data_IF_909627516536
#
_entry.id   IF_909627516536
#
_cell.length_a   1.000
_cell.length_b   1.000
_cell.length_c   1.000
_cell.angle_alpha   90.00
_cell.angle_beta   90.00
_cell.angle_gamma   90.00
#
_symmetry.space_group_name_H-M   'P 1'
#
loop_
_entity.id
_entity.type
_entity.pdbx_description
1 polymer ?
#
# COMPACT_ATOMS: atom_id res chain seq x y z
N UNK A 1 -17.97 -6.40 -51.98
CA UNK A 1 -19.50 -6.53 -51.45
C UNK A 1 -19.73 -6.47 -50.14
N UNK A 2 -20.32 -4.84 -49.64
CA UNK A 2 -20.73 -4.75 -48.24
C UNK A 2 -21.24 -5.92 -47.13
N UNK A 3 -20.18 -6.02 -45.86
CA UNK A 3 -21.02 -7.56 -45.25
C UNK A 3 -21.56 -6.48 -44.03
N UNK A 4 -22.82 -7.59 -43.59
CA UNK A 4 -23.94 -6.74 -42.42
C UNK A 4 -23.09 -6.61 -41.36
N UNK A 5 -23.13 -5.77 -40.77
CA UNK A 5 -22.29 -5.33 -39.39
C UNK A 5 -23.35 -4.81 -37.68
N UNK A 6 -23.13 -5.56 -36.95
CA UNK A 6 -23.98 -5.09 -35.57
C UNK A 6 -22.74 -4.66 -34.58
N UNK A 7 -23.42 -4.08 -33.57
CA UNK A 7 -22.89 -3.62 -32.35
C UNK A 7 -23.58 -4.17 -31.41
N UNK A 8 -23.06 -4.74 -30.71
CA UNK A 8 -23.68 -5.65 -29.35
C UNK A 8 -22.53 -5.76 -28.11
N UNK A 9 -22.96 -6.39 -27.10
CA UNK A 9 -22.70 -6.03 -26.16
C UNK A 9 -21.99 -8.58 -25.76
N UNK A 10 -21.32 -8.31 -25.08
CA UNK A 10 -20.86 -9.69 -24.79
C UNK A 10 -21.03 -10.31 -23.72
N UNK A 11 -21.95 -10.90 -23.92
CA UNK A 11 -22.88 -11.77 -22.75
C UNK A 11 -22.10 -13.20 -22.16
N UNK A 12 -20.96 -13.20 -22.96
CA UNK A 12 -20.50 -14.48 -22.60
C UNK A 12 -18.77 -15.27 -23.06
N UNK A 13 -18.21 -15.10 -22.45
CA UNK A 13 -16.64 -15.61 -22.86
C UNK A 13 -16.31 -16.98 -21.96
N UNK A 14 -15.56 -17.70 -22.54
CA UNK A 14 -14.88 -18.51 -21.96
C UNK A 14 -15.74 -19.74 -22.08
N UNK A 15 -16.92 -20.03 -22.10
CA UNK A 15 -17.66 -21.40 -22.45
C UNK A 15 -17.25 -21.88 -23.28
N UNK A 16 -17.18 -21.21 -24.54
CA UNK A 16 -16.63 -22.44 -25.78
C UNK A 16 -15.24 -22.25 -26.20
N UNK A 17 -14.37 -22.54 -27.05
CA UNK A 17 -13.82 -22.47 -27.62
C UNK A 17 -14.14 -21.56 -28.67
N UNK A 18 -13.14 -20.34 -29.18
CA UNK A 18 -12.95 -19.38 -30.13
C UNK A 18 -14.72 -18.88 -30.69
N UNK A 19 -15.14 -18.85 -29.43
CA UNK A 19 -16.57 -18.69 -29.30
C UNK A 19 -17.44 -17.75 -28.48
N UNK A 20 -17.59 -16.75 -28.81
CA UNK A 20 -18.42 -15.53 -28.13
C UNK A 20 -19.86 -15.11 -28.03
N UNK A 21 -20.55 -15.21 -27.09
CA UNK A 21 -21.87 -14.66 -27.33
C UNK A 21 -22.26 -13.27 -27.40
N UNK A 22 -22.83 -12.93 -28.37
CA UNK A 22 -22.64 -11.21 -28.15
C UNK A 22 -24.43 -11.13 -28.32
N UNK A 23 -24.82 -10.02 -27.57
CA UNK A 23 -26.62 -9.35 -27.24
C UNK A 23 -26.42 -8.69 -28.26
N UNK A 24 -27.17 -8.19 -28.93
CA UNK A 24 -27.58 -7.20 -30.23
C UNK A 24 -28.56 -6.37 -29.36
N UNK A 25 -28.75 -5.37 -29.60
CA UNK A 25 -30.28 -4.46 -29.21
C UNK A 25 -30.65 -3.56 -30.53
N UNK A 26 -31.35 -3.84 -31.22
CA UNK A 26 -31.91 -2.85 -32.37
C UNK A 26 -33.78 -2.18 -32.18
N UNK A 27 -33.71 -1.30 -32.32
CA UNK A 27 -35.03 -0.16 -32.46
C UNK A 27 -36.01 -1.47 -33.32
N UNK A 28 -37.11 -1.56 -32.11
CA UNK A 28 -38.31 -2.52 -33.80
C UNK A 28 -39.60 -1.71 -33.33
N UNK A 29 -40.37 -1.74 -34.27
CA UNK A 29 -41.86 -0.76 -34.06
C UNK A 29 -42.69 -1.76 -33.44
N UNK A 30 -43.20 -1.64 -32.44
CA UNK A 30 -44.47 -2.66 -32.07
C UNK A 30 -45.32 -2.28 -32.15
N UNK A 31 -46.00 -3.06 -33.20
CA UNK A 31 -47.31 -2.59 -34.11
C UNK A 31 -48.45 -2.37 -32.97
N UNK A 32 -48.81 -3.26 -32.20
CA UNK A 32 -50.13 -3.07 -30.88
C UNK A 32 -49.98 -1.69 -30.11
N UNK A 33 -48.52 -1.43 -29.79
CA UNK A 33 -48.64 -0.80 -29.10
C UNK A 33 -48.29 1.16 -29.65
N UNK A 34 -47.93 0.72 -30.97
CA UNK A 34 -47.42 2.01 -31.47
C UNK A 34 -46.25 2.66 -30.91
N UNK A 35 -45.09 2.08 -30.50
CA UNK A 35 -44.20 2.07 -29.72
C UNK A 35 -43.11 1.68 -30.21
N UNK A 36 -41.68 2.47 -30.47
CA UNK A 36 -40.51 2.02 -30.35
C UNK A 36 -39.90 0.85 -29.30
N UNK A 37 -39.90 -0.19 -29.83
CA UNK A 37 -38.98 -1.11 -28.05
C UNK A 37 -37.52 -1.22 -28.72
N UNK A 38 -36.61 -1.72 -27.80
CA UNK A 38 -35.37 -2.52 -27.82
C UNK A 38 -35.79 -4.01 -27.98
N UNK A 39 -35.60 -4.71 -28.94
CA UNK A 39 -35.59 -5.74 -29.49
C UNK A 39 -34.17 -6.53 -29.16
N UNK A 40 -33.82 -7.33 -28.28
CA UNK A 40 -32.42 -7.84 -28.00
C UNK A 40 -32.80 -9.48 -28.90
N UNK A 41 -31.26 -9.70 -29.39
CA UNK A 41 -31.09 -10.98 -30.71
C UNK A 41 -29.70 -11.51 -29.87
N UNK A 42 -29.57 -12.50 -29.41
CA UNK A 42 -28.28 -12.88 -29.32
C UNK A 42 -27.61 -13.66 -30.67
N UNK A 43 -26.14 -13.84 -30.73
CA UNK A 43 -25.70 -14.42 -31.96
C UNK A 43 -24.57 -15.22 -31.20
N UNK A 44 -24.12 -15.97 -31.28
CA UNK A 44 -22.62 -17.11 -31.72
C UNK A 44 -22.34 -16.52 -32.72
N UNK A 45 -20.93 -15.96 -32.48
CA UNK A 45 -20.15 -15.38 -32.64
C UNK A 45 -18.24 -15.62 -32.79
N UNK A 46 -17.46 -16.01 -33.56
CA UNK A 46 -16.72 -16.17 -34.03
C UNK A 46 -15.75 -15.55 -33.29
N UNK A 47 -14.39 -15.74 -32.24
CA UNK A 47 -13.57 -14.73 -31.80
C UNK A 47 -12.21 -16.07 -32.28
N UNK A 48 -11.39 -15.69 -33.02
CA UNK A 48 -10.17 -16.40 -33.38
C UNK A 48 -8.86 -16.70 -31.93
N UNK A 49 -9.00 -15.15 -31.96
CA UNK A 49 -7.57 -14.52 -30.74
C UNK A 49 -8.33 -14.52 -29.53
N UNK A 50 -9.30 -14.89 -28.93
CA UNK A 50 -10.03 -15.27 -27.63
C UNK A 50 -10.21 -13.73 -27.01
N UNK A 51 -10.22 -12.63 -27.88
CA UNK A 51 -9.41 -11.44 -27.53
C UNK A 51 -10.85 -10.93 -26.77
N UNK A 52 -12.05 -10.73 -26.77
CA UNK A 52 -13.16 -10.29 -26.58
C UNK A 52 -13.35 -11.11 -24.86
N UNK A 53 -13.43 -10.28 -24.09
CA UNK A 53 -14.35 -10.37 -22.68
C UNK A 53 -15.91 -10.09 -22.81
N UNK A 54 -16.14 -10.97 -21.86
CA UNK A 54 -17.84 -11.19 -21.09
C UNK A 54 -17.49 -9.03 -20.43
N UNK A 55 -18.57 -8.46 -21.11
CA UNK A 55 -18.83 -7.15 -20.91
C UNK A 55 -17.84 -6.02 -21.90
N UNK A 56 -17.62 -6.68 -22.71
CA UNK A 56 -17.20 -5.69 -23.86
C UNK A 56 -17.93 -5.24 -25.03
N UNK A 57 -17.99 -4.29 -25.51
CA UNK A 57 -18.67 -3.50 -26.92
C UNK A 57 -17.75 -3.93 -27.82
N UNK A 58 -18.58 -4.48 -28.81
CA UNK A 58 -17.59 -5.68 -30.09
C UNK A 58 -18.54 -4.88 -31.09
N UNK A 59 -18.29 -4.90 -32.37
CA UNK A 59 -18.67 -4.86 -34.02
C UNK A 59 -18.39 -6.34 -34.27
N UNK A 60 -19.20 -6.67 -35.01
CA UNK A 60 -19.20 -8.31 -35.12
C UNK A 60 -19.86 -7.73 -36.64
N UNK A 61 -19.51 -8.84 -37.72
CA UNK A 61 -19.74 -8.50 -39.15
C UNK A 61 -20.31 -10.12 -39.89
N UNK A 62 -20.98 -10.10 -40.97
CA UNK A 62 -21.56 -11.31 -41.46
C UNK A 62 -20.01 -11.90 -41.63
N UNK A 63 -19.89 -13.33 -41.90
CA UNK A 63 -19.11 -14.34 -42.30
C UNK A 63 -19.59 -15.26 -42.95
N UNK A 64 -18.89 -16.50 -43.52
CA UNK A 64 -19.03 -17.59 -43.90
C UNK A 64 -20.17 -18.36 -42.52
N UNK A 65 -21.06 -19.43 -42.87
CA UNK A 65 -20.81 -20.45 -42.23
C UNK A 65 -19.98 -20.84 -41.52
N UNK A 66 -19.52 -20.98 -40.36
CA UNK A 66 -18.56 -21.34 -39.65
C UNK A 66 -18.94 -22.43 -38.69
N UNK A 67 -20.65 -22.62 -38.27
CA UNK A 67 -20.77 -23.77 -37.58
C UNK A 67 -22.70 -23.92 -37.68
N UNK A 68 -22.84 -24.91 -36.78
CA UNK A 68 -24.85 -24.89 -37.70
C UNK A 68 -25.30 -23.05 -37.30
N UNK A 69 -24.92 -22.48 -36.14
CA UNK A 69 -25.20 -21.24 -35.54
C UNK A 69 -24.33 -20.35 -35.92
N UNK A 70 -22.91 -20.31 -35.97
CA UNK A 70 -21.92 -19.10 -36.13
C UNK A 70 -22.07 -18.52 -37.85
N UNK A 71 -22.72 -17.78 -37.43
CA UNK A 71 -22.82 -16.28 -39.23
C UNK A 71 -21.93 -15.05 -38.68
N UNK A 72 -21.55 -15.29 -37.67
CA UNK A 72 -20.80 -13.76 -37.48
C UNK A 72 -19.24 -14.08 -36.88
N UNK A 73 -18.09 -12.80 -37.35
CA UNK A 73 -17.16 -13.02 -36.57
C UNK A 73 -17.09 -11.87 -36.03
N UNK A 74 -16.17 -11.57 -34.96
CA UNK A 74 -15.32 -10.37 -34.27
C UNK A 74 -14.57 -9.81 -35.13
N UNK A 75 -15.43 -8.47 -35.76
CA UNK A 75 -14.52 -7.56 -36.09
C UNK A 75 -13.74 -6.35 -35.55
N UNK A 76 -14.13 -6.40 -34.80
CA UNK A 76 -13.27 -4.98 -33.81
C UNK A 76 -14.06 -4.60 -31.90
N UNK A 77 -13.07 -4.80 -31.29
CA UNK A 77 -13.39 -4.20 -30.24
C UNK A 77 -13.81 -2.82 -30.10
N UNK A 78 -15.18 -2.29 -29.51
CA UNK A 78 -14.83 -0.52 -29.49
C UNK A 78 -14.96 -0.04 -28.19
N UNK A 79 -15.32 -0.75 -27.16
CA UNK A 79 -14.95 -0.49 -26.12
C UNK A 79 -14.40 -2.16 -25.07
N UNK A 80 -13.11 -1.94 -24.72
CA UNK A 80 -12.81 -3.25 -23.87
C UNK A 80 -12.63 -3.01 -22.12
N UNK A 81 -14.22 -2.77 -22.20
CA UNK A 81 -14.80 -2.64 -20.30
C UNK A 81 -14.14 -3.92 -19.72
N UNK A 82 -14.52 -4.78 -20.18
CA UNK A 82 -14.25 -6.62 -20.11
C UNK A 82 -12.72 -7.00 -19.42
N UNK A 83 -11.92 -6.36 -20.50
CA UNK A 83 -11.04 -7.23 -20.45
C UNK A 83 -9.93 -5.85 -19.69
N UNK A 84 -10.06 -4.68 -19.05
CA UNK A 84 -9.61 -3.45 -17.78
C UNK A 84 -10.12 -4.25 -16.47
N UNK A 85 -11.30 -4.96 -16.56
CA UNK A 85 -11.58 -5.83 -15.57
C UNK A 85 -10.96 -6.85 -15.75
N UNK A 86 -10.43 -8.05 -16.22
CA UNK A 86 -9.69 -9.06 -15.60
C UNK A 86 -8.53 -8.27 -15.19
N UNK A 87 -7.80 -7.44 -16.14
CA UNK A 87 -6.21 -6.74 -15.94
C UNK A 87 -6.51 -5.96 -14.22
N UNK A 88 -7.40 -5.61 -13.66
CA UNK A 88 -8.44 -4.95 -12.38
C UNK A 88 -8.00 -6.07 -11.45
N UNK A 89 -8.52 -7.50 -11.54
CA UNK A 89 -8.78 -8.59 -11.05
C UNK A 89 -7.27 -9.45 -10.40
N UNK A 90 -6.33 -9.56 -12.03
CA UNK A 90 -5.28 -9.46 -11.77
C UNK A 90 -4.06 -9.12 -11.02
N UNK A 91 -4.49 -7.33 -11.08
CA UNK A 91 -3.15 -6.77 -10.56
C UNK A 91 -4.26 -6.79 -8.62
N UNK A 92 -5.32 -6.54 -8.32
CA UNK A 92 -5.81 -6.84 -6.96
C UNK A 92 -5.28 -8.20 -6.08
N UNK A 93 -5.54 -9.29 -7.06
CA UNK A 93 -4.52 -10.22 -6.73
C UNK A 93 -3.19 -10.46 -6.24
N UNK A 94 -2.73 -9.70 -7.20
CA UNK A 94 -0.78 -9.32 -6.86
C UNK A 94 -1.07 -8.31 -5.67
N UNK A 95 -1.32 -7.35 -5.34
CA UNK A 95 -1.24 -6.89 -4.36
C UNK A 95 -1.93 -7.58 -3.48
N UNK A 96 -3.27 -8.29 -3.00
CA UNK A 96 -3.22 -8.89 -2.02
C UNK A 96 -1.89 -10.10 -1.75
N UNK A 97 -1.21 -10.78 -2.59
CA UNK A 97 -0.45 -11.17 -2.36
C UNK A 97 1.24 -10.15 -2.10
N UNK A 98 1.11 -9.12 -2.61
CA UNK A 98 2.46 -8.69 -2.11
C UNK A 98 2.12 -7.79 -1.09
N UNK A 99 0.67 -7.78 -0.43
CA UNK A 99 0.74 -7.75 0.75
C UNK A 99 0.77 -8.82 1.60
N UNK A 100 1.85 -9.08 1.69
CA UNK A 100 2.16 -10.47 2.55
C UNK A 100 2.02 -10.23 4.07
N UNK A 101 0.84 -11.79 3.95
CA UNK A 101 -0.54 -11.31 4.82
C UNK A 101 0.08 -10.74 5.89
N UNK A 102 -0.97 -9.73 6.43
CA UNK A 102 -1.24 -9.13 7.78
C UNK A 102 -1.01 -10.75 8.99
N UNK A 103 -1.48 -11.59 8.83
CA UNK A 103 -0.67 -12.81 9.52
C UNK A 103 0.80 -12.55 9.41
N UNK A 104 1.13 -12.89 8.25
CA UNK A 104 2.76 -12.79 8.30
C UNK A 104 3.63 -12.00 9.28
N UNK A 105 3.29 -10.39 8.70
CA UNK A 105 3.33 -9.32 9.56
C UNK A 105 3.22 -9.38 10.74
N UNK A 106 2.19 -10.08 11.53
CA UNK A 106 1.83 -10.14 12.77
C UNK A 106 2.69 -11.64 13.25
N UNK A 107 2.97 -12.45 12.74
CA UNK A 107 3.88 -13.10 12.96
C UNK A 107 4.85 -12.98 13.48
N UNK A 108 5.63 -12.24 12.15
CA UNK A 108 7.01 -11.41 12.48
C UNK A 108 7.27 -10.78 13.54
N UNK A 109 5.76 -10.27 14.14
CA UNK A 109 5.70 -9.16 15.10
C UNK A 109 5.88 -10.12 16.66
N UNK A 110 5.11 -11.02 16.42
CA UNK A 110 5.34 -12.34 17.27
C UNK A 110 6.46 -12.82 17.87
N UNK A 111 7.04 -12.87 16.75
CA UNK A 111 8.66 -13.57 17.07
C UNK A 111 10.09 -12.47 17.23
N UNK A 112 9.43 -11.20 17.03
CA UNK A 112 10.39 -10.18 17.61
C UNK A 112 9.83 -9.88 19.34
N UNK A 113 8.17 -9.44 19.83
CA UNK A 113 8.21 -9.43 20.96
C UNK A 113 8.98 -11.03 21.61
N UNK A 114 8.75 -12.42 21.11
CA UNK A 114 9.24 -13.35 21.70
C UNK A 114 11.20 -13.39 22.12
N UNK A 115 11.52 -12.82 20.94
CA UNK A 115 13.15 -12.52 21.01
C UNK A 115 13.44 -11.50 21.85
N UNK A 116 12.48 -10.72 22.08
CA UNK A 116 12.61 -9.24 23.43
C UNK A 116 12.61 -9.78 24.25
N UNK A 117 11.29 -10.48 24.81
CA UNK A 117 11.14 -11.23 26.38
C UNK A 117 12.24 -12.50 26.27
N UNK A 118 12.34 -12.77 25.46
CA UNK A 118 13.99 -13.96 25.44
C UNK A 118 14.88 -13.21 25.79
N UNK A 119 15.36 -12.24 25.33
CA UNK A 119 16.25 -11.10 26.04
C UNK A 119 16.39 -10.61 27.12
N UNK A 120 14.72 -10.11 27.60
CA UNK A 120 15.09 -9.53 28.85
C UNK A 120 14.80 -9.90 29.78
N UNK A 121 14.05 -11.81 29.98
CA UNK A 121 14.00 -12.78 30.59
C UNK A 121 15.64 -13.19 31.22
N UNK A 122 16.50 -13.28 30.31
CA UNK A 122 17.86 -13.44 30.07
C UNK A 122 18.79 -12.62 31.04
N UNK A 123 18.33 -11.34 30.85
CA UNK A 123 19.14 -10.04 31.28
C UNK A 123 18.56 -10.35 32.69
N UNK A 124 17.52 -10.18 33.35
CA UNK A 124 16.45 -10.32 34.70
C UNK A 124 17.12 -11.66 35.70
N UNK A 125 17.71 -12.97 34.63
CA UNK A 125 18.13 -13.47 35.91
C UNK A 125 19.17 -13.41 35.85
N UNK A 126 20.84 -12.66 34.49
CA UNK A 126 21.70 -12.68 34.78
C UNK A 126 22.12 -11.45 35.98
N UNK A 127 20.68 -10.03 35.76
CA UNK A 127 20.84 -9.52 37.26
C UNK A 127 20.58 -9.98 38.46
N UNK A 128 19.66 -10.97 38.49
CA UNK A 128 19.13 -11.63 39.72
C UNK A 128 20.74 -11.93 40.23
N UNK A 129 21.11 -12.68 39.14
CA UNK A 129 22.53 -13.69 39.63
C UNK A 129 23.46 -12.89 40.58
N UNK A 130 23.95 -11.78 39.96
CA UNK A 130 25.28 -10.91 39.78
C UNK A 130 24.65 -9.96 41.52
N UNK A 131 23.66 -9.65 41.14
CA UNK A 131 22.93 -8.65 42.95
C UNK A 131 22.63 -9.97 43.80
N UNK A 132 22.77 -11.15 43.78
CA UNK A 132 22.30 -12.09 45.17
C UNK A 132 23.79 -12.41 45.28
N UNK A 133 24.47 -12.67 44.74
CA UNK A 133 25.87 -12.87 44.76
C UNK A 133 27.07 -11.39 44.93
N UNK A 134 26.70 -10.09 44.80
CA UNK A 134 27.45 -9.57 45.23
C UNK A 134 27.43 -8.75 46.19
N UNK A 135 25.93 -9.11 47.36
CA UNK A 135 25.60 -8.65 48.57
C UNK A 135 25.78 -9.27 49.62
N UNK A 136 27.15 -9.41 50.66
CA UNK A 136 27.09 -10.30 51.57
C UNK A 136 26.68 -11.44 52.17
N UNK A 137 25.12 -11.72 52.05
CA UNK A 137 24.13 -12.67 52.74
C UNK A 137 23.88 -13.99 52.16
N UNK A 138 24.85 -13.95 50.88
CA UNK A 138 24.33 -15.55 50.71
C UNK A 138 25.94 -15.81 51.10
N UNK A 139 27.09 -15.74 51.87
CA UNK A 139 28.53 -16.25 51.63
C UNK A 139 28.72 -16.72 52.73
N UNK A 140 27.74 -16.61 54.07
CA UNK A 140 28.18 -17.19 55.06
C UNK A 140 29.00 -18.87 55.35
N UNK A 141 28.92 -19.46 54.52
CA UNK A 141 28.58 -20.92 54.84
C UNK A 141 29.58 -21.09 53.52
N UNK A 142 30.10 -20.72 52.69
CA UNK A 142 31.16 -21.03 51.26
C UNK A 142 32.73 -21.02 51.75
N UNK A 143 33.27 -21.92 51.05
CA UNK A 143 34.69 -21.49 50.94
C UNK A 143 35.50 -20.54 49.88
N UNK A 144 36.37 -20.05 50.20
CA UNK A 144 37.47 -18.97 49.66
C UNK A 144 37.31 -19.41 48.06
N UNK A 145 37.45 -20.32 47.51
CA UNK A 145 37.62 -20.76 46.43
C UNK A 145 36.58 -20.61 45.61
N UNK A 146 34.86 -21.41 46.51
CA UNK A 146 33.51 -20.74 45.66
C UNK A 146 33.46 -19.70 45.30
N UNK A 147 33.59 -18.59 46.57
CA UNK A 147 33.48 -17.20 46.31
C UNK A 147 34.62 -16.94 44.83
N UNK A 148 35.81 -17.31 44.94
CA UNK A 148 36.12 -16.44 43.98
C UNK A 148 35.73 -17.05 42.58
N UNK A 149 35.12 -18.60 42.47
CA UNK A 149 34.70 -18.89 41.17
C UNK A 149 33.29 -18.03 40.76
N UNK A 150 32.47 -17.70 41.71
CA UNK A 150 31.30 -16.91 41.90
C UNK A 150 31.63 -15.49 41.23
N UNK A 151 32.30 -14.74 42.05
CA UNK A 151 32.87 -13.72 41.51
C UNK A 151 33.73 -13.30 40.10
N UNK A 152 34.05 -14.41 39.75
CA UNK A 152 34.88 -14.42 38.17
C UNK A 152 33.68 -14.79 36.99
N UNK A 153 32.20 -15.79 37.62
CA UNK A 153 30.90 -15.72 37.24
C UNK A 153 30.57 -14.36 36.53
N UNK A 154 30.24 -13.77 37.89
CA UNK A 154 29.09 -12.47 38.10
C UNK A 154 30.48 -11.31 37.07
N UNK A 155 31.31 -11.31 36.93
CA UNK A 155 32.21 -10.51 36.37
C UNK A 155 31.68 -10.53 34.70
N UNK A 156 32.41 -11.79 34.46
CA UNK A 156 31.68 -12.26 32.81
C UNK A 156 30.46 -12.12 32.46
N UNK A 157 29.51 -12.21 33.73
CA UNK A 157 28.32 -11.67 33.03
C UNK A 157 28.28 -10.52 32.83
N UNK A 158 28.63 -9.36 33.89
CA UNK A 158 28.82 -7.68 33.91
C UNK A 158 29.51 -7.16 32.27
N UNK A 159 30.87 -7.97 31.99
CA UNK A 159 31.26 -7.82 30.87
C UNK A 159 30.37 -7.91 29.80
N UNK A 160 29.34 -9.45 29.51
CA UNK A 160 28.78 -9.53 28.70
C UNK A 160 27.77 -8.60 28.28
N UNK A 161 27.31 -8.02 29.16
CA UNK A 161 26.30 -7.02 28.86
C UNK A 161 26.38 -5.30 29.10
N UNK A 162 27.94 -5.37 29.29
CA UNK A 162 28.57 -3.99 29.31
C UNK A 162 28.04 -3.08 30.48
N UNK A 163 28.15 -3.76 31.90
CA UNK A 163 27.69 -3.30 33.11
C UNK A 163 28.49 -2.02 34.09
N UNK A 164 29.20 -0.89 33.90
CA UNK A 164 30.06 -0.23 34.43
C UNK A 164 29.66 -0.15 35.76
N UNK A 165 28.23 0.28 36.18
CA UNK A 165 27.86 -0.09 37.53
C UNK A 165 26.97 -1.00 37.83
N UNK A 166 27.11 -1.74 39.30
CA UNK A 166 26.33 -3.12 39.45
C UNK A 166 25.51 -2.88 40.37
N UNK A 167 24.15 -2.56 40.86
CA UNK A 167 23.66 -2.91 40.12
C UNK A 167 23.47 -1.16 39.18
N UNK A 168 22.82 -1.77 37.42
CA UNK A 168 23.13 -0.54 36.63
C UNK A 168 21.66 0.39 37.19
N UNK A 169 21.55 1.72 37.32
CA UNK A 169 20.83 2.85 37.35
C UNK A 169 19.54 2.65 36.15
N UNK A 170 18.47 2.85 36.47
CA UNK A 170 16.86 2.23 35.31
C UNK A 170 16.99 3.59 34.84
N UNK A 171 17.66 3.57 33.62
CA UNK A 171 17.79 5.31 33.22
C UNK A 171 17.43 4.34 31.36
N UNK A 172 16.73 3.68 30.74
CA UNK A 172 16.61 3.49 29.24
C UNK A 172 15.14 3.33 28.67
N UNK A 173 14.11 3.80 29.25
CA UNK A 173 12.84 4.43 29.06
C UNK A 173 12.70 5.35 28.40
N UNK A 174 13.30 6.08 29.13
CA UNK A 174 12.85 7.81 29.55
C UNK A 174 13.36 8.58 27.97
N UNK A 175 14.95 7.83 27.68
CA UNK A 175 15.79 8.78 26.15
C UNK A 175 15.08 8.84 25.07
N UNK A 176 14.31 7.44 24.79
CA UNK A 176 13.82 7.30 23.41
C UNK A 176 12.40 8.14 23.07
N UNK A 177 11.26 8.49 23.92
CA UNK A 177 10.44 9.58 24.09
C UNK A 177 10.98 10.76 24.36
N UNK A 178 11.89 10.84 24.75
CA UNK A 178 12.66 12.37 24.97
C UNK A 178 13.03 12.66 23.43
N UNK A 179 13.84 11.87 22.83
CA UNK A 179 14.35 11.77 21.45
C UNK A 179 13.13 12.17 20.30
N UNK A 180 11.52 11.71 20.32
CA UNK A 180 11.20 11.95 19.99
C UNK A 180 10.34 13.05 20.24
N UNK A 181 10.39 13.23 21.07
CA UNK A 181 9.53 14.77 21.26
C UNK A 181 10.57 15.73 21.09
N UNK A 182 12.30 15.54 21.17
CA UNK A 182 12.99 16.65 20.75
C UNK A 182 12.98 16.93 18.95
N UNK A 183 12.77 15.67 18.29
CA UNK A 183 12.94 15.52 16.92
C UNK A 183 11.10 16.05 16.51
N UNK A 184 10.04 16.00 17.19
CA UNK A 184 8.77 16.43 17.02
C UNK A 184 8.72 18.54 17.12
N UNK A 185 9.88 18.88 18.40
CA UNK A 185 10.20 20.18 18.67
C UNK A 185 10.79 20.82 17.08
N UNK A 186 11.76 20.04 17.02
CA UNK A 186 13.11 20.77 15.88
C UNK A 186 11.85 20.68 14.39
N UNK A 187 11.22 19.90 14.18
CA UNK A 187 10.05 20.11 13.55
C UNK A 187 8.63 20.84 13.24
N UNK A 188 8.75 21.34 14.02
CA UNK A 188 7.73 22.63 14.39
C UNK A 188 8.52 23.71 14.20
N UNK A 189 9.53 24.17 14.70
CA UNK A 189 10.69 25.44 14.98
C UNK A 189 10.75 25.32 13.10
N UNK A 190 10.92 24.56 12.29
CA UNK A 190 11.25 24.51 11.25
C UNK A 190 10.33 24.88 10.04
N UNK A 191 9.28 24.45 10.52
CA UNK A 191 7.82 25.40 10.01
C UNK A 191 7.99 26.66 10.27
N UNK A 192 7.73 26.85 11.42
CA UNK A 192 7.31 28.15 12.05
C UNK A 192 8.40 29.12 11.17
N UNK A 193 9.43 28.79 10.79
CA UNK A 193 10.99 29.63 10.16
C UNK A 193 10.18 29.86 8.68
N UNK A 194 9.92 28.52 7.78
CA UNK A 194 9.22 28.59 6.96
C UNK A 194 8.19 29.35 6.61
N UNK A 195 6.89 29.43 7.72
CA UNK A 195 5.43 30.12 7.46
C UNK A 195 5.97 31.61 7.52
N UNK A 196 7.18 32.14 8.45
CA UNK A 196 7.82 33.06 8.34
C UNK A 196 8.36 33.57 7.59
N UNK A 197 9.16 33.45 7.01
CA UNK A 197 9.79 33.56 5.30
C UNK A 197 8.81 33.72 4.39
N UNK A 198 7.87 33.20 4.15
CA UNK A 198 6.59 32.88 3.54
C UNK A 198 6.11 34.25 3.43
N UNK A 199 5.65 35.09 5.15
CA UNK A 199 5.05 35.58 5.34
C UNK A 199 5.41 36.87 5.13
N UNK A 200 6.52 36.46 5.26
CA UNK A 200 7.78 38.32 5.16
C UNK A 200 7.70 38.86 3.90
N UNK A 201 7.73 37.55 2.97
CA UNK A 201 7.75 37.71 1.53
C UNK A 201 6.74 38.22 0.93
N UNK A 202 5.53 37.43 1.50
CA UNK A 202 4.30 38.48 0.99
C UNK A 202 3.95 39.73 1.36
N UNK A 203 4.51 40.18 2.32
CA UNK A 203 4.71 41.77 3.00
C UNK A 203 5.45 42.42 2.11
N UNK A 204 6.65 41.64 1.32
CA UNK A 204 7.58 42.74 0.79
C UNK A 204 6.80 42.90 -0.58
N UNK A 205 6.04 42.19 -0.99
CA UNK A 205 4.21 42.45 -1.90
C UNK A 205 3.43 43.76 -1.75
N UNK A 206 3.61 44.11 -0.31
CA UNK A 206 2.99 44.92 0.41
C UNK A 206 1.26 44.34 0.76
N UNK A 207 1.30 43.05 0.65
CA UNK A 207 -0.03 42.43 1.31
C UNK A 207 -0.27 41.71 2.58
N UNK A 208 -0.94 41.81 3.04
CA UNK A 208 -0.98 41.44 4.89
C UNK A 208 -1.11 39.88 4.36
N UNK A 209 -0.42 38.84 4.94
CA UNK A 209 -0.65 37.47 5.05
C UNK A 209 -2.33 37.15 5.63
N UNK A 210 -2.47 37.62 6.82
CA UNK A 210 -3.51 37.34 7.76
C UNK A 210 -5.30 38.03 6.61
N UNK A 211 -4.84 39.02 5.96
CA UNK A 211 -6.27 39.29 5.31
C UNK A 211 -6.75 38.83 3.67
N UNK A 212 -5.71 38.20 3.35
CA UNK A 212 -5.43 37.33 1.92
C UNK A 212 -6.02 35.93 2.03
N UNK A 213 -6.84 35.66 1.03
CA UNK A 213 -7.76 34.27 1.04
C UNK A 213 -6.61 33.17 0.92
N UNK A 214 -6.70 32.50 1.49
CA UNK A 214 -5.88 31.11 1.24
C UNK A 214 -5.48 30.66 0.27
N UNK A 215 -6.60 30.48 -1.31
CA UNK A 215 -6.06 29.96 -2.37
C UNK A 215 -5.12 31.19 -2.88
N UNK A 216 -5.16 32.57 -2.54
CA UNK A 216 -4.15 33.32 -3.07
C UNK A 216 -2.78 33.45 -2.42
N UNK A 217 -2.96 33.42 -0.89
CA UNK A 217 -1.73 32.80 -0.55
C UNK A 217 -0.75 31.51 -1.33
N UNK A 218 -1.55 30.57 -0.98
CA UNK A 218 -0.87 29.33 -1.85
C UNK A 218 -0.23 29.68 -3.47
N UNK A 219 -1.10 30.66 -3.95
CA UNK A 219 -0.55 30.60 -4.92
C UNK A 219 0.70 31.84 -5.62
N UNK A 220 0.77 32.52 -4.83
CA UNK A 220 1.52 34.04 -4.73
C UNK A 220 3.11 32.83 -3.83
N UNK A 221 3.07 32.02 -3.11
CA UNK A 221 3.99 31.21 -2.88
C UNK A 221 4.36 30.11 -3.94
N UNK A 222 3.30 29.54 -4.74
CA UNK A 222 3.53 28.14 -5.75
C UNK A 222 4.62 29.39 -6.52
N UNK A 223 4.23 30.52 -7.10
CA UNK A 223 4.67 31.17 -8.11
C UNK A 223 6.08 32.11 -7.78
N UNK A 224 6.37 32.08 -6.62
CA UNK A 224 7.85 32.17 -5.93
C UNK A 224 8.80 31.49 -5.99
N UNK A 225 8.32 30.31 -5.76
CA UNK A 225 9.31 29.38 -5.78
C UNK A 225 9.40 28.54 -7.14
N UNK A 226 8.34 28.20 -8.09
CA UNK A 226 8.41 28.05 -9.44
C UNK A 226 9.81 29.32 -10.04
N UNK A 227 9.74 30.55 -9.78
CA UNK A 227 10.22 31.10 -10.19
C UNK A 227 11.75 31.02 -9.81
N UNK A 228 11.93 31.01 -8.18
CA UNK A 228 13.45 29.97 -7.55
C UNK A 228 14.20 29.18 -8.40
N UNK A 229 12.85 27.70 -8.56
CA UNK A 229 13.70 26.81 -9.35
C UNK A 229 13.84 27.11 -10.70
N UNK A 230 13.50 28.13 -11.36
CA UNK A 230 13.97 28.13 -12.87
C UNK A 230 14.91 29.16 -12.58
N UNK A 231 15.25 30.10 -11.73
CA UNK A 231 16.42 30.71 -11.67
C UNK A 231 18.04 29.67 -11.26
N UNK A 232 17.87 28.76 -10.56
CA UNK A 232 18.53 27.72 -10.00
C UNK A 232 19.11 26.72 -11.06
N UNK A 233 18.00 26.84 -12.09
CA UNK A 233 18.23 25.67 -12.79
C UNK A 233 19.04 26.41 -14.35
N UNK A 234 19.40 27.65 -14.47
CA UNK A 234 20.03 28.58 -15.14
C UNK A 234 21.08 28.51 -14.84
#
# INVERSE_FOLDING_TARGET
MTRQNFIGLVTGHGKMAKTIRVSVQRPTFHKKVHKQIMSKKTFLVHDEGELAKTGDVVRIEACRPMSALKRYALAEIRIGTGQKLVELNQVSTEDADSHRSPFQQEVDRMLRAEKERARSRKIWADLKYVTRHQFAHGYRSLGPEEIAERGQKAAKIAESHGWTVIPPPIQLLSTQLNQDLQDVSKNLDNIIEKIQEEDDYIRSLGKDPLLISHNMYKNIIKSRDEKAATASAQ
#
